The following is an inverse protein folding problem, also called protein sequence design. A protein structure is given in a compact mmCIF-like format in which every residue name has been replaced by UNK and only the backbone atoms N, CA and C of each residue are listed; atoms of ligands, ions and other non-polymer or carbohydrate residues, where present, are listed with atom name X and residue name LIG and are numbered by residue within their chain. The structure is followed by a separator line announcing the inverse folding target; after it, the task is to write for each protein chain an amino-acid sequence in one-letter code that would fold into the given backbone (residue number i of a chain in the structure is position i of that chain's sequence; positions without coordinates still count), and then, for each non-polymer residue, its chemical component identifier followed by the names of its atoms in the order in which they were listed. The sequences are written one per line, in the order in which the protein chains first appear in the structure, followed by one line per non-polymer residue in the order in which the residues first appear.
data_IF_878847341743
#
_entry.id   IF_878847341743
#
_cell.length_a   1.000
_cell.length_b   1.000
_cell.length_c   1.000
_cell.angle_alpha   90.00
_cell.angle_beta   90.00
_cell.angle_gamma   90.00
#
_symmetry.space_group_name_H-M   'P 1'
#
loop_
_entity.id
_entity.type
_entity.pdbx_description
1 polymer ?
#
# COMPACT_ATOMS: atom_id res chain seq x y z
N UNK A 1 4.29 29.60 -35.63
CA UNK A 1 3.45 28.97 -35.86
C UNK A 1 4.42 27.69 -35.17
N UNK A 2 3.92 27.21 -33.96
CA UNK A 2 4.32 25.58 -33.61
C UNK A 2 4.18 24.96 -34.43
N UNK A 3 4.76 23.89 -34.77
CA UNK A 3 5.40 22.48 -35.58
C UNK A 3 4.23 21.29 -34.32
N UNK A 4 3.98 20.86 -35.41
CA UNK A 4 2.83 19.49 -34.94
C UNK A 4 3.54 19.07 -33.67
N UNK A 5 2.39 18.70 -32.95
CA UNK A 5 3.06 17.95 -31.44
C UNK A 5 3.12 16.40 -31.25
N UNK A 6 4.65 16.57 -31.26
CA UNK A 6 5.10 14.65 -31.36
C UNK A 6 4.65 13.73 -30.53
N UNK A 7 4.19 14.12 -29.56
CA UNK A 7 3.50 12.99 -28.67
C UNK A 7 2.90 14.06 -27.55
N UNK A 8 1.82 13.06 -26.51
CA UNK A 8 1.09 13.61 -25.54
C UNK A 8 2.07 13.81 -23.95
N UNK A 9 3.56 13.36 -24.33
CA UNK A 9 3.96 13.65 -23.05
C UNK A 9 4.69 15.04 -23.00
N UNK A 10 4.74 15.48 -24.64
CA UNK A 10 5.79 16.69 -25.01
C UNK A 10 5.01 18.09 -24.60
N UNK A 11 5.37 18.82 -23.86
CA UNK A 11 4.74 20.00 -23.78
C UNK A 11 5.35 21.32 -24.64
N UNK A 12 5.13 22.57 -24.97
CA UNK A 12 5.60 23.64 -25.33
C UNK A 12 6.47 23.89 -24.80
N UNK A 13 7.84 24.58 -24.86
CA UNK A 13 8.63 25.51 -24.52
C UNK A 13 8.43 27.02 -24.70
N UNK A 14 8.83 28.52 -24.11
CA UNK A 14 8.65 29.17 -24.45
C UNK A 14 9.43 29.96 -26.15
N UNK A 15 10.70 28.43 -26.15
CA UNK A 15 11.28 29.03 -27.39
C UNK A 15 10.45 27.95 -28.17
N UNK A 16 9.56 27.40 -28.21
CA UNK A 16 8.57 26.70 -29.32
C UNK A 16 8.95 25.56 -29.44
N UNK A 17 10.09 25.00 -28.94
CA UNK A 17 10.71 23.10 -28.76
C UNK A 17 9.39 22.56 -27.75
N UNK A 18 9.22 21.52 -28.54
CA UNK A 18 8.99 20.31 -28.11
C UNK A 18 9.83 19.73 -26.82
N UNK A 19 9.40 19.82 -25.42
CA UNK A 19 10.09 19.10 -24.24
C UNK A 19 9.32 18.16 -23.40
N UNK A 20 9.87 17.06 -23.21
CA UNK A 20 9.49 16.29 -22.15
C UNK A 20 10.01 16.77 -21.01
N UNK A 21 8.55 17.03 -20.18
CA UNK A 21 8.71 17.84 -18.82
C UNK A 21 9.31 16.55 -17.73
N UNK A 22 10.84 17.43 -17.15
CA UNK A 22 10.88 16.05 -16.21
C UNK A 22 10.36 16.35 -14.88
N UNK A 23 10.14 14.91 -14.01
CA UNK A 23 9.23 15.58 -12.90
C UNK A 23 9.94 16.19 -12.19
N UNK A 24 9.26 17.04 -11.09
CA UNK A 24 10.29 17.56 -10.19
C UNK A 24 10.16 16.65 -8.77
N UNK A 25 10.55 17.20 -7.85
CA UNK A 25 11.44 16.17 -6.79
C UNK A 25 10.28 16.04 -6.05
N UNK A 26 8.98 16.70 -6.03
CA UNK A 26 7.50 16.87 -5.46
C UNK A 26 6.89 16.09 -6.11
N UNK A 27 6.64 15.88 -7.53
CA UNK A 27 6.21 15.52 -8.03
C UNK A 27 6.17 13.36 -8.04
N UNK A 28 7.94 13.33 -8.10
CA UNK A 28 8.15 12.03 -7.53
C UNK A 28 7.92 11.54 -5.83
N UNK A 29 7.99 12.78 -4.87
CA UNK A 29 7.39 11.99 -3.74
C UNK A 29 6.01 11.85 -3.80
N UNK A 30 5.16 12.74 -4.34
CA UNK A 30 3.56 12.15 -4.42
C UNK A 30 3.38 10.79 -4.94
N UNK A 31 3.78 10.84 -5.92
CA UNK A 31 3.79 9.43 -7.09
C UNK A 31 4.63 8.60 -6.00
N UNK A 32 5.43 8.41 -4.82
CA UNK A 32 6.03 7.21 -4.15
C UNK A 32 4.90 6.95 -2.81
N UNK A 33 4.23 8.01 -2.27
CA UNK A 33 2.73 7.88 -1.61
C UNK A 33 2.14 7.56 -1.94
N UNK A 34 1.70 7.76 -2.88
CA UNK A 34 0.60 7.03 -4.13
C UNK A 34 0.56 5.57 -3.85
N UNK A 35 1.73 4.84 -5.04
CA UNK A 35 2.38 4.27 -4.45
C UNK A 35 2.34 3.39 -3.26
N UNK A 36 2.94 3.65 -2.27
CA UNK A 36 2.60 2.86 -1.22
C UNK A 36 1.46 2.63 -0.28
N UNK A 37 0.62 4.00 -0.57
CA UNK A 37 -0.62 3.52 0.04
C UNK A 37 -1.66 2.58 -0.78
N UNK A 38 -1.08 2.60 -2.46
CA UNK A 38 -1.61 1.15 -3.35
C UNK A 38 -1.11 -0.08 -2.42
N UNK A 39 -0.03 -0.29 -2.29
CA UNK A 39 0.70 -1.34 -1.49
C UNK A 39 -0.04 -1.82 -0.12
N UNK A 40 -0.17 -0.40 0.63
CA UNK A 40 -0.56 -0.89 2.14
C UNK A 40 -1.96 -1.06 2.16
N UNK A 41 -3.18 -0.72 1.29
CA UNK A 41 -4.53 -1.37 0.61
C UNK A 41 -4.36 -2.68 0.28
N UNK A 42 -3.51 -3.02 -0.90
CA UNK A 42 -3.73 -4.28 -1.15
C UNK A 42 -3.40 -5.29 -0.02
N UNK A 43 -2.07 -5.37 0.42
CA UNK A 43 -1.91 -6.14 1.72
C UNK A 43 -3.17 -5.94 3.09
N UNK A 44 -3.67 -5.08 2.74
CA UNK A 44 -4.71 -4.99 4.40
C UNK A 44 -6.12 -5.90 3.23
N UNK A 45 -6.02 -5.74 2.23
CA UNK A 45 -7.41 -6.68 1.51
C UNK A 45 -7.08 -8.15 1.56
N UNK A 46 -5.61 -8.29 1.32
CA UNK A 46 -5.29 -10.04 1.40
C UNK A 46 -4.90 -10.36 2.75
N UNK A 47 -5.14 -9.95 3.89
CA UNK A 47 -5.53 -10.32 5.19
C UNK A 47 -6.78 -9.86 5.94
N UNK A 48 -7.48 -9.20 5.81
CA UNK A 48 -8.85 -8.96 6.27
C UNK A 48 -9.73 -9.97 6.58
N UNK A 49 -9.74 -11.46 5.38
CA UNK A 49 -10.55 -12.22 5.66
C UNK A 49 -9.80 -13.94 6.50
N UNK A 50 -8.52 -12.98 6.97
CA UNK A 50 -8.10 -13.94 7.93
C UNK A 50 -8.86 -13.19 9.82
N UNK A 51 -9.59 -12.37 9.92
CA UNK A 51 -9.94 -11.57 11.12
C UNK A 51 -11.78 -11.97 10.90
N UNK A 52 -11.88 -11.87 9.70
CA UNK A 52 -13.27 -11.72 9.27
C UNK A 52 -14.04 -13.77 9.86
N UNK A 53 -12.94 -14.96 9.15
CA UNK A 53 -13.18 -15.95 9.70
C UNK A 53 -13.11 -16.14 11.14
N UNK A 54 -11.87 -15.64 11.63
CA UNK A 54 -12.03 -15.62 13.06
C UNK A 54 -13.10 -15.05 13.70
N UNK A 55 -13.68 -13.82 13.49
CA UNK A 55 -15.25 -13.53 14.39
C UNK A 55 -15.95 -14.66 13.90
N UNK A 56 -15.95 -15.62 13.03
CA UNK A 56 -17.10 -16.23 12.58
C UNK A 56 -17.18 -17.27 13.08
N UNK A 57 -15.90 -17.83 13.54
CA UNK A 57 -15.43 -19.44 14.19
C UNK A 57 -15.86 -18.77 15.46
N UNK A 58 -15.65 -18.14 16.59
CA UNK A 58 -15.58 -17.33 18.05
C UNK A 58 -17.60 -17.19 18.00
N UNK A 59 -17.99 -16.76 17.32
CA UNK A 59 -19.62 -16.53 16.75
C UNK A 59 -20.32 -17.60 16.48
N UNK A 60 -19.88 -18.79 16.50
CA UNK A 60 -20.52 -20.24 15.99
C UNK A 60 -19.69 -20.96 17.32
N UNK A 61 -19.00 -21.09 18.17
CA UNK A 61 -18.72 -21.24 19.39
C UNK A 61 -17.40 -22.72 19.24
N UNK A 62 -17.18 -22.42 18.19
CA UNK A 62 -15.86 -23.64 17.21
C UNK A 62 -14.63 -23.69 17.43
N UNK A 63 -13.75 -23.96 17.74
CA UNK A 63 -12.80 -24.16 17.36
C UNK A 63 -11.87 -23.15 16.20
N UNK A 64 -11.19 -22.44 16.93
CA UNK A 64 -10.58 -21.01 15.87
C UNK A 64 -9.15 -22.08 15.26
N UNK A 65 -9.47 -21.98 14.01
CA UNK A 65 -8.03 -22.20 12.76
C UNK A 65 -6.78 -21.14 13.45
N UNK A 66 -7.03 -19.81 13.67
CA UNK A 66 -6.10 -19.13 14.69
C UNK A 66 -6.04 -19.28 16.08
N UNK A 67 -4.73 -19.09 16.63
CA UNK A 67 -4.40 -19.28 18.21
C UNK A 67 -4.92 -17.88 18.70
N UNK A 68 -4.73 -17.83 19.73
CA UNK A 68 -5.09 -16.40 20.49
C UNK A 68 -3.97 -15.50 20.34
N UNK A 69 -2.79 -15.72 20.25
CA UNK A 69 -1.85 -15.22 19.97
C UNK A 69 -1.40 -14.62 18.60
N UNK A 70 -1.80 -15.46 17.70
CA UNK A 70 -2.03 -15.16 16.03
C UNK A 70 -2.79 -14.46 15.50
N UNK A 71 -4.13 -14.19 16.44
CA UNK A 71 -5.34 -13.53 16.26
C UNK A 71 -4.20 -12.26 17.13
N UNK A 72 -4.06 -12.07 17.62
CA UNK A 72 -3.68 -10.51 18.42
C UNK A 72 -2.38 -10.15 17.16
N UNK A 73 -1.45 -11.10 16.55
CA UNK A 73 -0.27 -10.54 15.81
C UNK A 73 -1.09 -9.52 14.81
N UNK A 74 -1.82 -10.83 14.59
CA UNK A 74 -2.99 -10.32 12.84
C UNK A 74 -3.12 -8.68 13.39
N UNK A 75 -3.90 -8.73 14.61
CA UNK A 75 -4.31 -7.24 14.93
C UNK A 75 -3.43 -6.10 15.11
N UNK A 76 -2.37 -6.12 15.89
CA UNK A 76 -1.31 -5.63 15.69
C UNK A 76 -0.66 -4.96 14.48
N UNK A 77 -0.81 -6.05 13.35
CA UNK A 77 0.13 -6.26 12.38
C UNK A 77 -1.18 -5.22 11.57
N UNK A 78 -2.13 -5.08 10.70
CA UNK A 78 -2.84 -4.75 10.63
C UNK A 78 -3.01 -3.32 11.56
N UNK A 79 -2.95 -2.61 12.19
CA UNK A 79 -2.99 -1.46 13.13
C UNK A 79 -1.74 -0.92 12.55
N UNK A 80 -0.37 -1.39 12.39
CA UNK A 80 0.38 -1.00 11.73
C UNK A 80 0.41 -0.69 10.64
N UNK A 81 0.01 -1.15 9.64
CA UNK A 81 -0.53 -1.35 8.45
C UNK A 81 -1.53 0.22 8.21
N UNK A 82 -2.03 0.79 9.35
CA UNK A 82 -3.02 1.21 9.24
C UNK A 82 -2.61 3.03 9.58
N UNK A 83 -1.32 2.77 10.77
CA UNK A 83 -0.57 4.30 11.19
C UNK A 83 0.39 4.03 10.35
N UNK A 84 1.37 3.27 9.90
CA UNK A 84 2.51 3.89 8.88
C UNK A 84 2.20 4.92 7.88
N UNK A 85 0.84 5.22 7.24
CA UNK A 85 1.10 6.27 6.25
C UNK A 85 1.15 7.85 6.83
N UNK A 86 0.91 7.89 8.41
CA UNK A 86 0.82 8.75 9.52
C UNK A 86 1.94 8.78 9.50
N UNK A 87 3.07 7.82 10.04
CA UNK A 87 4.54 8.28 10.54
C UNK A 87 5.62 8.77 9.67
N UNK A 88 7.14 9.75 10.44
CA UNK A 88 7.18 10.63 9.91
C UNK A 88 8.05 9.60 8.76
N UNK A 89 8.40 7.87 9.35
CA UNK A 89 8.92 7.10 7.85
C UNK A 89 8.35 7.07 6.91
N UNK A 90 7.05 7.13 6.43
CA UNK A 90 6.20 7.71 5.18
C UNK A 90 6.56 8.40 4.29
N UNK A 91 7.59 7.83 2.97
CA UNK A 91 6.49 6.53 1.94
C UNK A 91 8.03 5.41 2.09
N UNK A 92 8.90 5.75 3.24
CA UNK A 92 10.27 4.66 3.07
C UNK A 92 9.59 3.44 3.17
N UNK A 93 10.09 2.32 2.03
CA UNK A 93 9.62 1.15 2.40
C UNK A 93 10.80 0.60 2.83
N UNK A 94 11.50 0.71 3.49
CA UNK A 94 12.27 -0.05 4.64
C UNK A 94 11.41 0.10 5.93
N UNK A 95 10.67 0.96 6.35
CA UNK A 95 9.86 0.85 7.17
C UNK A 95 8.78 0.14 7.54
N UNK A 96 7.95 -0.31 5.64
CA UNK A 96 7.08 -1.13 6.04
C UNK A 96 6.52 -2.02 6.74
N UNK A 97 5.61 -2.14 7.94
CA UNK A 97 5.93 -3.22 8.44
C UNK A 97 5.45 -4.44 8.09
N UNK A 98 5.93 -5.39 9.07
CA UNK A 98 6.53 -6.98 8.31
C UNK A 98 5.47 -7.98 9.00
N UNK A 99 4.57 -8.73 8.02
CA UNK A 99 3.74 -9.62 8.42
C UNK A 99 4.29 -10.70 8.91
N UNK A 100 3.83 -11.05 10.17
CA UNK A 100 3.99 -12.79 10.86
C UNK A 100 4.26 -13.50 9.68
N UNK A 101 5.32 -14.34 10.27
CA UNK A 101 5.87 -15.54 9.00
C UNK A 101 4.05 -16.50 8.95
N UNK A 102 3.48 -16.80 9.78
CA UNK A 102 2.86 -17.49 10.01
C UNK A 102 1.32 -17.18 8.60
N UNK A 103 1.45 -15.88 8.72
CA UNK A 103 -0.27 -15.27 7.38
C UNK A 103 0.43 -16.16 6.11
N UNK A 104 1.53 -16.10 5.43
CA UNK A 104 1.82 -16.91 4.59
C UNK A 104 1.80 -18.15 4.17
N UNK A 105 1.32 -18.91 5.47
CA UNK A 105 1.08 -20.80 5.53
C UNK A 105 -0.44 -20.59 5.13
N UNK A 106 -1.27 -19.04 5.78
CA UNK A 106 -2.49 -19.29 5.23
C UNK A 106 -3.53 -19.18 4.24
N UNK A 107 -4.72 -20.07 4.03
CA UNK A 107 -4.84 -20.59 2.39
C UNK A 107 -6.73 -20.00 2.79
N UNK A 108 -6.67 -19.17 1.55
CA UNK A 108 -8.49 -19.19 1.52
C UNK A 108 -9.17 -20.49 1.52
#
# INVERSE_FOLDING_TARGET
MQGDRPSPIHIASQEGVWIVPVPSPDDIQVALKNAERTWRGSVLTAVIWLRERHQDQREIGGDTALSGEQFAELLAYMQALRDWPQSPDFPNSEHRPIAPAWIAGQTE
#
